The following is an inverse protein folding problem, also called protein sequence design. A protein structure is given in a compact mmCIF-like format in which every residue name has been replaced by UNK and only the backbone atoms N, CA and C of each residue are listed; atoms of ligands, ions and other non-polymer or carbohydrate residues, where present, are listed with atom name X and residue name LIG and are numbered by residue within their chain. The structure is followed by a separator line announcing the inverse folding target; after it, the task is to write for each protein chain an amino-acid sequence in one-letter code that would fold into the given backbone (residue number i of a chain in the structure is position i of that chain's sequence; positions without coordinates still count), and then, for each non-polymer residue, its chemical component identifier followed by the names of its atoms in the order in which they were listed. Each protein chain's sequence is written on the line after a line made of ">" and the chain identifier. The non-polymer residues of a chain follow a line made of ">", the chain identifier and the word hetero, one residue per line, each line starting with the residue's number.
data_IF_980168291016
#
_entry.id   IF_980168291016
#
_cell.length_a   1.000
_cell.length_b   1.000
_cell.length_c   1.000
_cell.angle_alpha   90.00
_cell.angle_beta   90.00
_cell.angle_gamma   90.00
#
_symmetry.space_group_name_H-M   'P 1'
#
loop_
_entity.id
_entity.type
_entity.pdbx_description
1 polymer ?
#
# COMPACT_ATOMS: atom_id res chain seq x y z
N UNK A 1 -2.29 15.50 -22.54
CA UNK A 1 -1.43 15.12 -22.80
C UNK A 1 -0.76 14.03 -21.97
N UNK A 2 -0.64 12.35 -22.50
CA UNK A 2 -0.03 11.27 -21.69
C UNK A 2 1.15 11.97 -21.20
N UNK A 3 1.73 11.28 -19.88
CA UNK A 3 3.04 11.81 -19.30
C UNK A 3 3.94 10.72 -20.00
N UNK A 4 5.31 11.11 -19.81
CA UNK A 4 6.36 10.00 -20.35
C UNK A 4 7.03 10.03 -18.88
N UNK A 5 8.33 9.29 -19.13
CA UNK A 5 8.91 9.21 -17.76
C UNK A 5 10.38 10.16 -17.85
N UNK A 6 10.44 10.71 -18.91
CA UNK A 6 11.63 11.68 -18.69
C UNK A 6 10.75 13.23 -18.18
N UNK A 7 9.14 13.45 -18.70
CA UNK A 7 8.61 14.21 -17.86
C UNK A 7 8.65 14.07 -16.31
N UNK A 8 8.05 13.26 -15.74
CA UNK A 8 8.19 12.57 -14.44
C UNK A 8 9.67 12.96 -13.67
N UNK A 9 10.27 12.25 -14.47
CA UNK A 9 11.87 11.95 -13.63
C UNK A 9 12.52 14.10 -13.18
N UNK A 10 12.00 14.75 -14.52
CA UNK A 10 12.48 15.85 -14.56
C UNK A 10 11.56 17.27 -13.80
N UNK A 11 10.22 16.62 -13.60
CA UNK A 11 9.37 17.64 -12.73
C UNK A 11 9.76 17.99 -11.37
N UNK A 12 9.81 19.23 -11.16
CA UNK A 12 10.09 20.02 -10.03
C UNK A 12 9.01 20.18 -9.58
N UNK A 13 9.17 20.09 -8.13
CA UNK A 13 7.96 21.25 -7.29
C UNK A 13 7.82 22.68 -7.82
N UNK A 14 6.80 23.13 -7.94
CA UNK A 14 6.28 24.38 -7.79
C UNK A 14 7.10 25.60 -7.09
N UNK A 15 7.46 26.67 -7.60
CA UNK A 15 8.35 27.61 -6.58
C UNK A 15 7.51 27.85 -5.89
N UNK A 16 6.27 28.18 -5.93
CA UNK A 16 5.23 28.82 -4.84
C UNK A 16 4.73 27.36 -3.41
N UNK A 17 5.66 27.05 -3.63
CA UNK A 17 5.40 25.39 -1.99
C UNK A 17 3.85 24.81 -2.13
N UNK A 18 3.42 25.18 -3.73
CA UNK A 18 2.30 24.57 -3.77
C UNK A 18 2.34 23.21 -4.50
N UNK A 19 1.08 21.98 -4.14
CA UNK A 19 1.24 20.78 -4.79
C UNK A 19 1.06 21.17 -6.24
N UNK A 20 1.79 20.40 -7.21
CA UNK A 20 1.52 20.71 -8.66
C UNK A 20 1.39 19.07 -9.27
N UNK A 21 0.02 19.24 -10.18
CA UNK A 21 -0.41 18.04 -10.91
C UNK A 21 0.00 17.83 -12.50
N UNK A 22 0.61 16.92 -12.53
CA UNK A 22 0.37 16.50 -14.18
C UNK A 22 -0.46 15.61 -14.12
N UNK A 23 -1.26 15.88 -15.42
CA UNK A 23 -2.31 15.02 -15.68
C UNK A 23 -1.64 13.73 -17.20
N UNK A 24 -1.97 12.39 -16.64
CA UNK A 24 -1.80 11.77 -17.54
C UNK A 24 -2.98 11.06 -18.49
N UNK A 25 -4.28 11.11 -17.85
CA UNK A 25 -5.58 10.82 -18.97
C UNK A 25 -6.25 10.08 -17.57
N UNK A 26 -7.73 9.90 -18.21
CA UNK A 26 -8.51 9.03 -17.81
C UNK A 26 -8.64 9.06 -15.79
N UNK A 27 -8.36 10.37 -15.68
CA UNK A 27 -8.15 10.80 -14.06
C UNK A 27 -6.58 10.43 -13.21
N UNK A 28 -5.91 9.90 -13.86
CA UNK A 28 -4.50 9.57 -13.43
C UNK A 28 -3.57 10.70 -13.71
N UNK A 29 -3.17 11.03 -12.54
CA UNK A 29 -2.22 12.10 -12.30
C UNK A 29 -1.12 12.37 -11.63
N UNK A 30 -0.09 12.70 -11.63
CA UNK A 30 1.04 12.82 -10.41
C UNK A 30 1.39 13.95 -9.49
N UNK A 31 1.11 13.79 -8.69
CA UNK A 31 1.01 15.10 -7.75
C UNK A 31 2.54 15.19 -7.18
N UNK A 32 3.07 16.49 -6.96
CA UNK A 32 4.39 16.62 -6.52
C UNK A 32 4.15 17.35 -5.65
N UNK A 33 5.02 17.09 -4.23
CA UNK A 33 4.91 17.49 -3.44
C UNK A 33 5.80 18.66 -3.52
N UNK A 34 5.52 19.76 -2.58
CA UNK A 34 6.91 20.95 -2.45
C UNK A 34 8.19 20.43 -1.71
N UNK A 35 8.13 19.27 -1.37
CA UNK A 35 9.61 18.76 -0.63
C UNK A 35 10.11 17.60 -2.13
N UNK A 36 9.63 17.69 -2.96
CA UNK A 36 9.65 17.12 -4.42
C UNK A 36 9.55 15.72 -4.25
N UNK A 37 8.72 14.97 -3.30
CA UNK A 37 7.97 14.02 -3.27
C UNK A 37 6.94 13.59 -4.55
N UNK A 38 7.00 12.28 -5.16
CA UNK A 38 6.36 12.10 -6.39
C UNK A 38 5.33 11.16 -6.26
N UNK A 39 4.46 10.89 -6.36
CA UNK A 39 3.07 10.28 -6.13
C UNK A 39 2.06 10.29 -7.15
N UNK A 40 1.73 8.74 -7.54
CA UNK A 40 0.77 8.81 -8.66
C UNK A 40 -0.85 8.52 -8.12
N UNK A 41 -1.87 9.30 -8.27
CA UNK A 41 -3.43 9.26 -7.71
C UNK A 41 -4.31 8.97 -9.24
N UNK A 42 -5.25 8.50 -8.61
CA UNK A 42 -6.43 8.39 -9.84
C UNK A 42 -7.92 9.27 -8.81
N UNK A 43 -7.90 10.42 -9.72
CA UNK A 43 -9.09 11.03 -9.36
C UNK A 43 -10.80 10.66 -10.22
N UNK A 44 -11.39 10.21 -9.27
CA UNK A 44 -12.43 9.21 -9.59
C UNK A 44 -14.12 9.91 -9.23
N UNK A 45 -15.02 9.71 -9.57
CA UNK A 45 -16.14 10.04 -9.08
C UNK A 45 -17.00 8.44 -8.47
N UNK A 46 -17.46 8.42 -7.34
CA UNK A 46 -18.49 7.26 -7.06
C UNK A 46 -19.68 7.97 -6.07
N UNK A 47 -20.81 7.27 -6.60
CA UNK A 47 -22.16 8.16 -5.88
C UNK A 47 -22.16 9.47 -5.76
N UNK A 48 -21.95 10.19 -7.11
CA UNK A 48 -21.86 11.91 -6.54
C UNK A 48 -20.85 12.40 -6.43
N UNK A 49 -20.31 11.77 -5.46
CA UNK A 49 -19.23 12.29 -4.40
C UNK A 49 -17.23 11.80 -5.42
N UNK A 50 -16.50 12.82 -5.39
CA UNK A 50 -15.34 13.50 -5.81
C UNK A 50 -14.48 12.53 -4.86
N UNK A 51 -13.87 11.06 -5.21
CA UNK A 51 -12.68 10.81 -4.17
C UNK A 51 -11.03 10.60 -5.23
N UNK A 52 -10.23 10.77 -4.01
CA UNK A 52 -8.96 10.21 -4.82
C UNK A 52 -8.33 8.88 -3.94
N UNK A 53 -7.99 7.84 -5.03
CA UNK A 53 -6.79 6.74 -5.08
C UNK A 53 -5.34 7.10 -4.94
N UNK A 54 -4.73 6.84 -3.75
CA UNK A 54 -3.38 6.67 -4.19
C UNK A 54 -3.37 5.55 -4.75
N UNK A 55 -2.06 5.66 -6.14
CA UNK A 55 -1.38 4.37 -5.96
C UNK A 55 -0.36 4.01 -5.65
N UNK A 56 1.02 4.90 -5.86
CA UNK A 56 2.20 4.70 -5.21
C UNK A 56 2.92 5.98 -5.20
N UNK A 57 4.26 5.62 -5.02
CA UNK A 57 5.40 6.82 -4.97
C UNK A 57 5.71 6.07 -6.17
N UNK A 58 6.77 7.60 -6.83
CA UNK A 58 7.32 7.08 -7.87
C UNK A 58 9.13 7.17 -7.08
N UNK A 59 10.23 6.19 -7.50
CA UNK A 59 9.80 5.48 -8.63
C UNK A 59 10.10 4.15 -8.15
N UNK A 60 9.35 4.19 -7.12
CA UNK A 60 8.81 2.47 -7.00
C UNK A 60 7.52 1.66 -7.04
N UNK A 61 6.88 2.72 -7.75
CA UNK A 61 5.91 2.58 -8.92
C UNK A 61 6.44 2.93 -10.01
N UNK A 62 6.35 2.30 -11.18
CA UNK A 62 6.62 2.70 -12.74
C UNK A 62 5.15 3.63 -13.12
N UNK A 63 5.67 4.53 -14.40
CA UNK A 63 4.82 5.48 -14.83
C UNK A 63 3.40 3.99 -15.58
N UNK A 64 3.94 2.79 -16.01
CA UNK A 64 3.37 1.46 -16.61
C UNK A 64 2.65 0.58 -15.59
N UNK A 65 2.82 0.87 -14.08
CA UNK A 65 1.86 -0.15 -13.30
C UNK A 65 1.31 1.02 -12.88
N UNK A 66 1.52 2.41 -13.09
CA UNK A 66 0.20 3.51 -12.57
C UNK A 66 -0.91 3.49 -13.57
N UNK A 67 -0.35 3.30 -14.70
CA UNK A 67 -1.45 2.85 -15.77
C UNK A 67 -2.50 1.58 -15.78
N UNK A 68 -1.77 0.50 -15.28
CA UNK A 68 -2.35 -0.84 -14.88
C UNK A 68 -3.18 -0.62 -13.92
N UNK A 69 -2.19 0.16 -12.98
CA UNK A 69 -3.49 0.27 -11.17
C UNK A 69 -4.68 1.19 -11.81
N UNK A 70 -4.59 2.37 -12.61
CA UNK A 70 -5.67 3.18 -12.72
C UNK A 70 -6.75 2.58 -13.55
N UNK A 71 -6.22 1.80 -14.53
CA UNK A 71 -7.29 0.54 -15.72
C UNK A 71 -8.21 -0.52 -14.40
N UNK A 72 -7.21 -0.88 -13.46
CA UNK A 72 -7.72 -1.52 -12.25
C UNK A 72 -9.00 -1.12 -11.42
N UNK A 73 -8.29 0.13 -10.96
CA UNK A 73 -9.06 0.41 -10.32
C UNK A 73 -10.47 1.33 -10.78
N UNK A 74 -10.43 2.04 -12.34
CA UNK A 74 -11.65 2.04 -13.14
C UNK A 74 -12.43 0.81 -13.38
N UNK A 75 -12.35 -0.48 -13.63
CA UNK A 75 -13.05 -1.58 -13.52
C UNK A 75 -13.41 -1.88 -12.36
N UNK A 76 -12.88 -1.80 -11.23
CA UNK A 76 -13.94 -2.16 -10.41
C UNK A 76 -14.79 -0.94 -9.85
N UNK A 77 -14.64 0.39 -9.96
CA UNK A 77 -15.44 1.52 -10.01
C UNK A 77 -16.93 1.33 -10.66
N UNK A 78 -16.30 0.64 -12.41
CA UNK A 78 -17.49 0.05 -13.25
C UNK A 78 -18.15 -1.12 -12.44
N UNK A 79 -18.23 -1.96 -11.35
CA UNK A 79 -18.81 -2.95 -10.92
C UNK A 79 -19.05 -2.55 -9.62
N UNK A 80 -19.23 -0.90 -9.36
CA UNK A 80 -19.56 -0.60 -8.11
C UNK A 80 -19.37 -0.50 -7.19
N UNK A 81 -17.62 -1.50 -6.91
CA UNK A 81 -16.67 -1.70 -5.75
C UNK A 81 -15.77 0.27 -5.62
N UNK A 82 -15.52 0.62 -4.42
CA UNK A 82 -14.74 1.65 -4.26
C UNK A 82 -12.58 1.18 -4.33
N UNK A 83 -12.16 1.35 -5.03
CA UNK A 83 -10.91 0.96 -5.43
C UNK A 83 -9.91 1.32 -3.80
N UNK A 84 -10.33 2.04 -3.57
CA UNK A 84 -9.44 1.96 -1.76
C UNK A 84 -9.93 1.08 -0.89
N UNK A 85 -11.57 0.45 -0.94
CA UNK A 85 -11.49 -0.56 0.07
C UNK A 85 -10.86 -1.90 -0.10
N UNK A 86 -10.69 -2.04 -1.95
CA UNK A 86 -10.13 -3.28 -1.96
C UNK A 86 -8.66 -3.12 -2.04
N UNK A 87 -7.97 -1.74 -2.12
CA UNK A 87 -6.31 -2.05 -1.25
C UNK A 87 -6.40 -2.35 -0.25
N UNK A 88 -7.41 -1.48 0.79
CA UNK A 88 -7.36 -1.91 1.74
C UNK A 88 -7.57 -2.88 2.45
N UNK A 89 -8.68 -3.86 1.82
CA UNK A 89 -8.49 -5.09 2.10
C UNK A 89 -7.23 -6.07 2.41
N UNK A 90 -6.85 -5.55 0.92
CA UNK A 90 -5.52 -6.91 0.22
C UNK A 90 -4.70 -5.96 1.44
N UNK A 91 -4.34 -5.17 1.66
CA UNK A 91 -3.46 -4.86 2.80
C UNK A 91 -3.86 -5.22 4.43
N UNK A 92 -5.25 -5.68 4.88
CA UNK A 92 -5.59 -6.11 5.96
C UNK A 92 -5.32 -7.67 5.44
N UNK A 93 -5.53 -8.43 4.84
CA UNK A 93 -5.30 -9.88 4.17
C UNK A 93 -3.48 -9.95 4.45
N UNK A 94 -2.94 -9.37 3.67
CA UNK A 94 -1.20 -9.58 4.08
C UNK A 94 -1.44 -9.28 5.50
N UNK A 95 -1.42 -8.43 6.05
CA UNK A 95 -1.19 -8.53 8.13
C UNK A 95 -1.72 -9.16 8.38
N UNK A 96 -2.93 -9.82 7.98
CA UNK A 96 -3.44 -11.38 8.81
C UNK A 96 -2.60 -12.36 8.46
N UNK A 97 -2.10 -12.59 7.27
CA UNK A 97 -1.57 -13.45 6.70
C UNK A 97 -0.35 -13.68 7.31
N UNK A 98 0.70 -12.24 7.98
CA UNK A 98 1.52 -12.16 8.65
C UNK A 98 1.91 -12.75 9.65
N UNK A 99 -0.14 -12.15 10.35
CA UNK A 99 0.00 -12.66 11.52
C UNK A 99 -0.37 -14.17 12.23
N UNK A 100 -1.07 -14.66 11.19
CA UNK A 100 -0.90 -16.13 10.77
C UNK A 100 0.11 -17.00 10.54
N UNK A 101 0.97 -16.26 10.60
CA UNK A 101 2.71 -17.24 10.61
C UNK A 101 2.38 -18.13 12.13
N UNK A 102 2.99 -19.65 11.55
CA UNK A 102 3.49 -20.38 12.90
C UNK A 102 4.38 -19.66 13.53
N UNK A 103 5.84 -18.63 13.72
CA UNK A 103 5.76 -17.88 14.23
C UNK A 103 5.11 -17.24 14.99
N UNK A 104 4.71 -16.20 14.23
CA UNK A 104 3.47 -15.32 14.99
C UNK A 104 2.42 -16.09 16.10
N UNK A 105 2.17 -17.03 15.69
CA UNK A 105 0.92 -18.10 16.52
C UNK A 105 2.02 -18.34 17.55
N UNK A 106 3.24 -19.20 17.24
CA UNK A 106 4.17 -20.05 18.11
C UNK A 106 4.30 -18.71 19.93
N UNK A 107 5.16 -17.48 19.53
CA UNK A 107 5.31 -16.45 20.00
C UNK A 107 4.52 -15.74 21.14
N UNK A 108 2.94 -15.89 20.08
CA UNK A 108 1.98 -15.35 20.90
C UNK A 108 1.09 -16.35 21.88
N UNK A 109 1.44 -17.55 21.78
CA UNK A 109 1.01 -18.64 22.65
C UNK A 109 2.08 -18.46 23.87
N UNK A 110 3.03 -18.71 23.54
CA UNK A 110 4.27 -18.78 24.48
C UNK A 110 3.75 -17.76 25.33
N UNK A 111 3.56 -16.30 25.07
CA UNK A 111 3.39 -15.15 25.78
C UNK A 111 2.50 -15.43 26.76
N UNK A 112 1.03 -16.39 26.30
CA UNK A 112 0.14 -16.52 26.42
C UNK A 112 0.14 -16.96 28.15
N UNK A 113 0.93 -17.92 28.13
CA UNK A 113 1.23 -19.32 28.74
C UNK A 113 2.36 -18.89 29.95
N UNK A 114 3.21 -17.73 29.67
CA UNK A 114 4.43 -16.91 30.51
C UNK A 114 4.00 -17.59 32.02
N UNK A 115 2.71 -16.98 32.69
CA UNK A 115 1.89 -16.72 33.65
C UNK A 115 1.49 -18.42 34.25
N UNK A 116 1.43 -19.17 33.23
CA UNK A 116 1.23 -21.00 33.69
C UNK A 116 2.93 -21.61 33.57
N UNK A 117 3.75 -21.06 33.05
CA UNK A 117 5.28 -22.31 33.11
C UNK A 117 5.97 -21.00 33.97
N UNK A 118 7.02 -22.05 34.21
CA UNK A 118 8.38 -21.90 35.04
C UNK A 118 9.43 -21.65 34.17
N UNK A 119 9.98 -20.19 34.06
CA UNK A 119 10.93 -19.83 32.93
C UNK A 119 11.64 -20.81 32.59
N UNK A 120 12.24 -21.81 32.63
CA UNK A 120 13.01 -22.98 32.31
C UNK A 120 12.43 -23.65 31.36
N UNK A 121 11.06 -23.71 31.65
CA UNK A 121 9.90 -24.82 30.28
C UNK A 121 9.66 -23.53 29.89
N UNK A 122 9.33 -22.32 29.51
CA UNK A 122 8.98 -21.02 29.20
C UNK A 122 10.37 -21.33 27.74
N UNK A 123 11.44 -21.34 28.37
CA UNK A 123 12.77 -21.10 27.35
C UNK A 123 12.85 -22.04 26.79
N UNK A 124 12.45 -23.29 27.08
CA UNK A 124 12.68 -24.56 26.32
C UNK A 124 11.72 -24.54 25.27
N UNK A 125 10.54 -24.24 25.56
CA UNK A 125 8.96 -24.37 24.61
C UNK A 125 9.47 -22.82 23.16
N UNK A 126 9.82 -22.03 23.87
CA UNK A 126 9.90 -21.14 23.00
C UNK A 126 11.45 -21.64 21.99
N UNK A 127 12.68 -22.05 22.19
CA UNK A 127 13.81 -22.12 21.54
C UNK A 127 13.41 -23.75 20.67
N UNK A 128 12.55 -24.47 21.42
CA UNK A 128 11.95 -25.90 20.59
C UNK A 128 11.32 -25.08 19.39
N UNK A 129 10.50 -24.32 19.64
CA UNK A 129 9.61 -23.84 18.63
C UNK A 129 10.50 -23.21 17.22
N UNK A 130 11.52 -22.34 17.40
CA UNK A 130 12.03 -21.41 16.94
C UNK A 130 12.91 -22.19 15.56
N UNK A 131 13.44 -24.11 16.09
CA UNK A 131 14.29 -24.74 15.18
C UNK A 131 13.13 -25.50 14.51
N UNK A 132 11.99 -24.64 14.45
CA UNK A 132 11.07 -25.79 13.27
C UNK A 132 10.22 -24.54 12.69
N UNK A 133 10.85 -23.24 12.44
CA UNK A 133 10.60 -22.34 11.68
C UNK A 133 11.13 -22.48 9.97
N UNK A 134 10.61 -22.44 9.03
CA UNK A 134 11.02 -22.47 7.85
C UNK A 134 11.97 -21.19 7.60
#
# INVERSE_FOLDING_TARGET
>A
MPLNDRQIKNAKPAETGKKTKLFDGGGLYLEITPAGGKVFRLKYRIDGKEKTFTIGKYPTISLVEARQAAENARRLLVSGQDPSEAKQQEKRERQAAALNTFESIARRWHTDNLHRWKENHAARIIFDSEKVLP
#
